data_IF_986361049698
#
_entry.id   IF_986361049698
#
_cell.length_a   1.000
_cell.length_b   1.000
_cell.length_c   1.000
_cell.angle_alpha   90.00
_cell.angle_beta   90.00
_cell.angle_gamma   90.00
#
_symmetry.space_group_name_H-M   'P 1'
#
loop_
_entity.id
_entity.type
_entity.pdbx_description
1 polymer ?
#
# COMPACT_ATOMS: atom_id res chain seq x y z
N UNK A 1 -9.80 1.17 -5.10
CA UNK A 1 -8.73 1.48 -4.22
C UNK A 1 -9.16 0.68 -2.88
N UNK A 2 -8.02 0.75 -2.24
CA UNK A 2 -7.78 0.50 -0.82
C UNK A 2 -8.35 1.70 0.34
N UNK A 3 -8.14 1.24 1.60
CA UNK A 3 -8.56 2.57 2.25
C UNK A 3 -7.27 3.42 3.06
N UNK A 4 -6.18 2.60 2.30
CA UNK A 4 -4.93 3.23 2.43
C UNK A 4 -4.16 4.14 1.10
N UNK A 5 -5.23 4.34 0.31
CA UNK A 5 -5.46 5.20 -0.67
C UNK A 5 -4.62 4.55 -1.79
N UNK A 6 -4.15 3.20 -1.93
CA UNK A 6 -3.73 2.19 -2.92
C UNK A 6 -4.28 1.60 -3.70
N UNK A 7 -3.72 1.11 -4.89
CA UNK A 7 -4.47 -0.07 -5.54
C UNK A 7 -4.58 -0.98 -4.46
N UNK A 8 -5.34 -2.08 -4.48
CA UNK A 8 -5.81 -3.43 -4.01
C UNK A 8 -5.73 -4.36 -5.33
N UNK A 9 -4.99 -5.35 -5.22
CA UNK A 9 -5.54 -6.45 -6.53
C UNK A 9 -5.38 -7.56 -5.18
N UNK A 10 -6.37 -8.66 -5.83
CA UNK A 10 -6.65 -10.29 -5.05
C UNK A 10 -5.43 -10.80 -4.48
N UNK A 11 -4.82 -11.12 -5.57
CA UNK A 11 -3.79 -11.74 -5.81
C UNK A 11 -2.40 -11.43 -4.95
N UNK A 12 -2.03 -10.16 -5.43
CA UNK A 12 -1.37 -9.32 -4.36
C UNK A 12 -1.52 -8.24 -3.31
N UNK A 13 -2.48 -8.10 -3.02
CA UNK A 13 -2.72 -6.68 -2.36
C UNK A 13 -2.11 -4.92 -2.75
N UNK A 14 -1.93 -4.50 -1.74
CA UNK A 14 -1.25 -3.06 -2.28
C UNK A 14 0.52 -3.71 -2.48
N UNK A 15 0.64 -4.85 -2.79
CA UNK A 15 2.01 -5.05 -2.91
C UNK A 15 2.69 -4.96 -4.37
N UNK A 16 2.25 -4.23 -5.11
CA UNK A 16 2.64 -4.08 -6.50
C UNK A 16 3.10 -2.54 -7.01
N UNK A 17 3.93 -2.62 -7.38
CA UNK A 17 4.72 -1.57 -8.43
C UNK A 17 4.37 -1.54 -9.92
N UNK A 18 3.34 -0.38 -10.45
CA UNK A 18 2.45 -0.06 -11.21
C UNK A 18 3.95 0.51 -12.18
N UNK A 19 3.53 0.23 -13.12
CA UNK A 19 4.83 0.85 -14.83
C UNK A 19 3.42 0.44 -15.72
N UNK A 20 3.53 1.84 -16.57
CA UNK A 20 2.40 2.08 -17.22
C UNK A 20 3.49 2.27 -18.88
N UNK A 21 3.10 1.54 -19.89
CA UNK A 21 3.34 1.97 -21.35
C UNK A 21 2.35 2.59 -21.74
N UNK A 22 2.64 3.84 -22.60
CA UNK A 22 2.02 4.43 -23.79
C UNK A 22 1.94 3.79 -24.92
N UNK A 23 1.20 3.91 -25.92
CA UNK A 23 1.08 2.91 -27.45
C UNK A 23 -0.01 3.50 -28.44
N UNK A 24 0.31 3.52 -29.64
CA UNK A 24 -1.11 3.48 -30.36
C UNK A 24 -1.26 2.15 -30.53
N UNK A 25 -0.72 1.01 -30.06
CA UNK A 25 -1.40 -0.43 -30.49
C UNK A 25 -2.64 -0.78 -29.98
N UNK A 26 -3.56 -1.30 -31.01
CA UNK A 26 -5.01 -1.40 -30.63
C UNK A 26 -5.04 -2.17 -29.85
N UNK A 27 -5.35 -2.01 -28.83
CA UNK A 27 -5.58 -2.87 -27.41
C UNK A 27 -6.99 -2.43 -27.28
N UNK A 28 -7.78 -3.74 -26.55
CA UNK A 28 -8.99 -3.69 -26.20
C UNK A 28 -9.10 -3.64 -24.52
N UNK A 29 -9.09 -2.49 -24.18
CA UNK A 29 -9.52 -2.32 -22.60
C UNK A 29 -10.50 -3.47 -22.04
N UNK A 30 -9.68 -3.85 -20.43
CA UNK A 30 -9.76 -4.36 -19.78
C UNK A 30 -11.31 -4.11 -19.08
N UNK A 31 -12.33 -4.63 -18.03
CA UNK A 31 -13.38 -3.97 -17.79
C UNK A 31 -12.77 -3.70 -16.25
N UNK A 32 -13.49 -2.95 -15.11
CA UNK A 32 -13.09 -2.34 -14.05
C UNK A 32 -13.42 -3.57 -13.05
N UNK A 33 -12.59 -3.75 -12.18
CA UNK A 33 -13.00 -5.00 -11.10
C UNK A 33 -14.17 -4.25 -10.03
N UNK A 34 -14.97 -4.44 -9.77
CA UNK A 34 -16.20 -3.99 -9.20
C UNK A 34 -15.90 -4.59 -7.62
N UNK A 35 -15.57 -5.05 -6.99
CA UNK A 35 -14.89 -5.60 -6.00
C UNK A 35 -14.57 -5.14 -4.73
N UNK A 36 -14.96 -4.63 -3.67
CA UNK A 36 -14.57 -4.13 -2.13
C UNK A 36 -14.13 -4.58 -1.75
N UNK A 37 -12.63 -5.17 -1.63
CA UNK A 37 -11.53 -5.42 -0.84
C UNK A 37 -11.26 -5.22 0.75
N UNK A 38 -11.74 -3.91 0.46
CA UNK A 38 -11.81 -3.15 2.13
C UNK A 38 -13.13 -3.51 3.01
N UNK A 39 -14.05 -3.97 2.40
CA UNK A 39 -15.55 -4.29 2.97
C UNK A 39 -15.19 -4.59 4.66
N UNK A 40 -15.30 -3.71 5.35
CA UNK A 40 -15.63 -4.20 6.76
C UNK A 40 -13.82 -4.35 7.46
N UNK A 41 -13.16 -3.57 6.36
CA UNK A 41 -11.48 -3.53 6.93
C UNK A 41 -11.38 -2.09 7.27
N UNK A 42 -10.04 -2.26 8.25
CA UNK A 42 -9.63 -0.64 9.13
C UNK A 42 -8.24 -0.97 9.73
N UNK A 43 -7.77 -2.10 9.48
CA UNK A 43 -6.22 -2.61 9.70
C UNK A 43 -5.51 -1.64 9.55
N UNK A 44 -5.26 -1.13 8.54
CA UNK A 44 -4.45 -0.32 7.43
C UNK A 44 -4.71 1.16 8.73
N UNK A 45 -5.56 2.11 9.01
CA UNK A 45 -5.97 2.68 9.49
C UNK A 45 -5.41 2.50 11.14
N UNK A 46 -5.91 1.79 12.05
CA UNK A 46 -5.54 1.24 13.03
C UNK A 46 -3.67 1.03 13.17
N UNK A 47 -3.34 0.75 12.06
CA UNK A 47 -1.76 0.50 12.13
C UNK A 47 -0.97 1.42 12.19
N UNK A 48 -1.59 2.38 11.53
CA UNK A 48 -1.18 4.31 10.90
C UNK A 48 -0.46 4.77 12.06
N UNK A 49 0.68 5.00 12.18
CA UNK A 49 1.12 5.63 13.51
C UNK A 49 1.39 7.00 13.25
N UNK A 50 1.59 7.23 11.68
CA UNK A 50 1.09 8.81 11.67
C UNK A 50 -0.18 9.40 11.82
N UNK A 51 -1.62 8.48 12.06
CA UNK A 51 -3.17 8.91 12.32
C UNK A 51 -3.50 9.60 10.71
N UNK A 52 -2.82 9.16 9.35
CA UNK A 52 -2.93 9.83 8.25
C UNK A 52 -3.65 9.09 7.30
N UNK A 53 -4.66 8.04 7.96
CA UNK A 53 -6.04 7.36 7.33
C UNK A 53 -7.17 7.30 7.98
N UNK A 54 -8.23 7.41 7.20
CA UNK A 54 -9.48 7.48 8.13
C UNK A 54 -10.29 6.75 7.52
N UNK A 55 -11.68 6.30 8.12
CA UNK A 55 -12.60 5.39 7.25
C UNK A 55 -13.06 5.65 6.36
N UNK A 56 -13.48 6.91 6.03
CA UNK A 56 -14.15 7.42 4.43
C UNK A 56 -12.97 7.58 2.95
N UNK A 57 -11.61 6.65 3.22
CA UNK A 57 -10.71 6.57 2.06
C UNK A 57 -9.96 8.20 1.93
N UNK A 58 -10.35 8.59 3.09
CA UNK A 58 -9.41 10.05 2.79
C UNK A 58 -8.11 9.67 3.51
N UNK A 59 -7.40 10.40 2.90
CA UNK A 59 -5.58 10.03 3.61
C UNK A 59 -5.28 11.54 3.75
N UNK A 60 -4.51 12.08 5.04
CA UNK A 60 -3.83 13.32 5.21
C UNK A 60 -2.87 12.89 4.74
N UNK A 61 -2.23 13.31 3.45
CA UNK A 61 -0.89 13.16 2.90
C UNK A 61 0.43 13.75 3.67
N UNK A 62 -0.35 15.05 4.21
CA UNK A 62 0.98 15.81 5.00
C UNK A 62 1.04 15.08 6.43
N UNK A 63 0.69 14.45 7.16
CA UNK A 63 0.62 13.43 8.14
C UNK A 63 1.62 12.51 7.45
N UNK A 64 1.39 11.91 6.78
CA UNK A 64 2.06 10.44 6.57
C UNK A 64 3.44 10.90 5.76
N UNK A 65 3.72 12.11 4.64
CA UNK A 65 5.42 12.20 4.58
C UNK A 65 6.30 12.88 5.17
N UNK A 66 5.10 13.57 6.68
CA UNK A 66 6.12 14.54 7.92
C UNK A 66 6.52 13.02 8.68
N UNK A 67 5.60 12.08 9.05
CA UNK A 67 5.98 10.62 9.34
C UNK A 67 6.94 10.01 8.88
N UNK A 68 7.12 9.70 7.76
CA UNK A 68 8.30 9.25 6.33
C UNK A 68 9.51 9.58 6.62
N UNK A 69 9.37 11.14 6.46
CA UNK A 69 10.49 11.68 6.51
C UNK A 69 11.36 11.30 7.93
N UNK A 70 10.24 11.96 8.76
CA UNK A 70 10.62 11.58 10.87
C UNK A 70 11.50 10.04 11.00
N UNK A 71 11.14 8.96 10.12
CA UNK A 71 11.64 7.66 10.23
C UNK A 71 12.66 7.55 9.42
N UNK A 72 12.71 8.47 8.32
CA UNK A 72 14.01 8.56 7.39
C UNK A 72 15.26 9.02 7.83
N UNK A 73 14.68 9.73 8.90
CA UNK A 73 16.20 10.68 9.12
C UNK A 73 16.74 10.08 10.72
N UNK A 74 15.85 9.75 11.21
CA UNK A 74 15.89 8.32 12.69
C UNK A 74 16.34 7.54 12.65
N UNK A 75 16.36 6.68 11.17
CA UNK A 75 16.94 5.35 10.66
C UNK A 75 18.53 5.40 9.38
N UNK A 76 18.35 6.61 9.66
CA UNK A 76 19.27 6.97 8.52
C UNK A 76 19.01 6.63 7.23
N UNK A 77 18.16 6.41 6.90
CA UNK A 77 17.03 5.41 5.50
C UNK A 77 17.80 6.29 4.55
N UNK A 78 17.99 5.79 2.71
CA UNK A 78 18.04 6.22 1.75
C UNK A 78 16.71 6.23 1.53
N UNK A 79 15.44 6.15 1.68
CA UNK A 79 14.65 6.28 1.19
C UNK A 79 13.13 6.63 1.90
N UNK A 80 12.26 7.42 1.79
CA UNK A 80 11.11 7.32 2.46
C UNK A 80 9.97 6.19 3.00
N UNK A 81 10.85 5.18 3.42
CA UNK A 81 9.31 4.33 2.90
C UNK A 81 9.26 4.41 4.62
N UNK A 82 8.02 4.32 5.02
CA UNK A 82 7.24 3.99 6.03
C UNK A 82 6.42 2.18 5.88
N UNK A 83 5.91 2.10 4.90
CA UNK A 83 5.49 0.80 4.43
C UNK A 83 4.24 -0.10 5.19
N UNK A 84 4.19 0.68 6.12
CA UNK A 84 3.41 -0.19 7.47
C UNK A 84 2.21 -0.91 7.20
N UNK A 85 1.21 0.53 6.41
CA UNK A 85 -0.13 0.41 6.12
C UNK A 85 -0.53 -0.79 4.64
N UNK A 86 0.71 -1.06 3.83
CA UNK A 86 1.21 -1.98 2.86
C UNK A 86 1.39 -3.44 3.46
N UNK A 87 2.26 -3.24 5.10
CA UNK A 87 2.74 -4.68 5.18
C UNK A 87 1.63 -5.39 5.99
N UNK A 88 0.71 -4.36 6.78
CA UNK A 88 -0.54 -4.81 7.79
C UNK A 88 -1.30 -5.46 6.97
N UNK A 89 -1.59 -5.06 5.20
CA UNK A 89 -2.74 -5.17 4.54
C UNK A 89 -2.90 -7.24 4.65
N UNK A 90 -4.21 -7.23 5.10
CA UNK A 90 -3.91 -8.75 4.97
C UNK A 90 -4.81 -9.30 3.70
N UNK A 91 -5.33 -8.20 2.87
CA UNK A 91 -5.87 -8.52 0.98
C UNK A 91 -4.38 -9.32 0.47
N UNK A 92 -4.46 -10.65 -0.51
CA UNK A 92 -3.35 -10.65 -1.05
C UNK A 92 -2.35 -11.17 -0.54
N UNK A 93 -1.63 -12.32 -1.14
CA UNK A 93 0.11 -12.98 -0.86
C UNK A 93 0.99 -12.36 -0.09
N UNK A 94 1.36 -12.50 1.33
CA UNK A 94 1.92 -11.77 1.70
C UNK A 94 3.55 -12.63 1.16
N UNK A 95 4.72 -11.91 1.24
CA UNK A 95 6.20 -12.03 0.52
C UNK A 95 6.35 -13.22 2.20
N UNK A 96 7.12 -14.23 1.34
CA UNK A 96 7.38 -15.36 2.78
C UNK A 96 8.78 -14.70 2.68
N UNK A 97 9.73 -14.23 3.08
CA UNK A 97 10.51 -13.75 3.49
C UNK A 97 11.41 -15.34 3.46
N UNK A 98 12.19 -15.80 2.69
CA UNK A 98 13.20 -16.87 2.90
C UNK A 98 14.49 -16.63 3.30
N UNK A 99 14.40 -15.30 3.69
CA UNK A 99 16.15 -14.89 4.21
C UNK A 99 16.36 -14.78 5.52
N UNK A 100 15.81 -15.51 5.89
CA UNK A 100 15.88 -16.00 7.71
C UNK A 100 15.74 -17.27 7.99
N UNK A 101 15.93 -18.27 7.02
CA UNK A 101 16.44 -20.01 7.56
C UNK A 101 17.60 -19.55 8.66
N UNK A 102 17.10 -19.78 9.98
CA UNK A 102 18.16 -19.39 10.76
C UNK A 102 19.43 -20.71 10.91
N UNK A 103 20.71 -20.81 10.73
CA UNK A 103 21.49 -21.39 10.54
C UNK A 103 21.47 -22.02 12.06
#
# INVERSE_FOLDING_TARGET
>A
MGRNSLLVTPQYGPRVRLVTVVTNAPLKPDPPLKLDLCKGCDICIRACPAGALAKNKKTYKKKCVSYSKEIRKKFDLDSRYCGLCIKVCPIGKKHRSTLFKKS
#
